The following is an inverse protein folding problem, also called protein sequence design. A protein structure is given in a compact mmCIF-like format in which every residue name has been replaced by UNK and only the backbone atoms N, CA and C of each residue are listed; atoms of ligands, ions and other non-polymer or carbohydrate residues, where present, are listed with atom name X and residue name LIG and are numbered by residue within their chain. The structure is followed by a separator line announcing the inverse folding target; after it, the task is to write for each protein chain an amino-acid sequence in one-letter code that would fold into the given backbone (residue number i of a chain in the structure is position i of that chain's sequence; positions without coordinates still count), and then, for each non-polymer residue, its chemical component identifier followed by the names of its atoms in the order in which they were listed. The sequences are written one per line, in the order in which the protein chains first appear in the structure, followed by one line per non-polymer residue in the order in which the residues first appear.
data_IF_619972297729
#
_entry.id   IF_619972297729
#
_cell.length_a   1.000
_cell.length_b   1.000
_cell.length_c   1.000
_cell.angle_alpha   90.00
_cell.angle_beta   90.00
_cell.angle_gamma   90.00
#
_symmetry.space_group_name_H-M   'P 1'
#
loop_
_entity.id
_entity.type
_entity.pdbx_description
1 polymer ?
#
# COMPACT_ATOMS: atom_id res chain seq x y z
N UNK A 1 -7.04 27.10 -5.83
CA UNK A 1 -6.78 25.52 -5.78
C UNK A 1 -5.27 25.20 -5.18
N UNK A 2 -5.14 24.49 -4.54
CA UNK A 2 -3.41 24.26 -3.84
C UNK A 2 -3.28 22.99 -4.25
N UNK A 3 -1.80 22.60 -4.26
CA UNK A 3 -1.65 21.04 -4.45
C UNK A 3 -1.70 20.16 -3.06
N UNK A 4 -2.08 19.53 -2.87
CA UNK A 4 -2.25 18.40 -1.69
C UNK A 4 -0.88 17.79 -1.66
N UNK A 5 -0.04 17.34 -2.37
CA UNK A 5 0.88 16.89 -1.99
C UNK A 5 2.66 17.69 -2.23
N UNK A 6 2.75 18.45 -1.82
CA UNK A 6 3.76 19.77 -1.91
C UNK A 6 4.85 19.48 -0.85
N UNK A 7 6.07 19.35 -1.38
CA UNK A 7 7.50 18.59 -0.82
C UNK A 7 7.51 17.33 0.15
N UNK A 8 6.50 16.33 -1.00
CA UNK A 8 6.86 15.26 -0.55
C UNK A 8 7.46 14.05 -1.61
N UNK A 9 8.23 13.18 -1.27
CA UNK A 9 8.31 12.02 -2.32
C UNK A 9 7.10 11.33 -2.35
N UNK A 10 6.68 11.18 -3.03
CA UNK A 10 5.83 10.72 -3.73
C UNK A 10 5.37 8.92 -3.86
N UNK A 11 4.40 8.15 -3.56
CA UNK A 11 4.22 6.58 -3.62
C UNK A 11 3.22 6.41 -4.61
N UNK A 12 3.04 5.83 -5.35
CA UNK A 12 1.68 5.75 -6.18
C UNK A 12 1.37 4.52 -5.71
N UNK A 13 0.11 4.50 -5.87
CA UNK A 13 -0.58 3.74 -5.58
C UNK A 13 -1.52 3.01 -6.54
N UNK A 14 -1.12 1.66 -6.77
CA UNK A 14 -2.01 0.92 -7.88
C UNK A 14 -3.17 -0.11 -7.12
N UNK A 15 -4.47 -0.35 -8.25
CA UNK A 15 -5.15 -1.39 -7.47
C UNK A 15 -4.52 -2.99 -7.89
N UNK A 16 -5.58 -3.83 -7.83
CA UNK A 16 -5.36 -5.12 -8.44
C UNK A 16 -5.14 -5.26 -9.61
N UNK A 17 -5.32 -3.97 -10.61
CA UNK A 17 -5.66 -3.96 -12.16
C UNK A 17 -4.45 -3.14 -12.68
N UNK A 18 -3.30 -3.39 -11.47
CA UNK A 18 -2.48 -2.15 -11.81
C UNK A 18 -2.32 -0.25 -12.68
N UNK A 19 -3.84 0.03 -12.39
CA UNK A 19 -4.15 1.49 -11.90
C UNK A 19 -3.89 2.18 -11.15
N UNK A 20 -2.77 3.17 -11.72
CA UNK A 20 -2.84 3.88 -10.33
C UNK A 20 -4.43 4.66 -9.87
N UNK A 21 -4.60 4.71 -8.56
CA UNK A 21 -5.91 5.08 -8.12
C UNK A 21 -5.36 5.85 -6.83
N UNK A 22 -4.32 6.48 -6.47
CA UNK A 22 -4.28 7.01 -5.48
C UNK A 22 -2.75 7.44 -5.19
N UNK A 23 -1.90 7.74 -4.22
CA UNK A 23 -0.74 8.99 -3.94
C UNK A 23 -0.76 8.64 -2.55
N UNK A 24 0.63 8.05 -1.93
CA UNK A 24 1.12 8.36 -0.41
C UNK A 24 2.12 9.32 -0.74
N UNK A 25 2.34 10.26 0.10
CA UNK A 25 3.22 11.10 0.07
C UNK A 25 4.02 11.44 1.70
N UNK A 26 5.45 11.13 1.98
CA UNK A 26 5.96 11.22 2.57
C UNK A 26 6.62 12.71 2.94
N UNK A 27 6.51 13.73 3.52
CA UNK A 27 7.60 15.33 3.80
C UNK A 27 8.87 14.89 3.44
N UNK A 28 9.48 15.69 2.95
CA UNK A 28 11.02 15.77 2.52
C UNK A 28 11.83 16.43 4.12
N UNK A 29 10.81 17.55 4.06
CA UNK A 29 11.18 18.35 5.25
C UNK A 29 10.65 18.35 6.28
N UNK A 30 10.76 19.55 7.53
CA UNK A 30 10.11 18.96 8.58
C UNK A 30 8.73 19.42 8.13
N UNK A 31 7.61 19.22 9.09
CA UNK A 31 6.52 19.28 9.26
C UNK A 31 5.27 17.73 9.01
N UNK A 32 4.23 18.33 9.40
CA UNK A 32 2.83 17.58 9.60
C UNK A 32 1.60 17.39 8.45
N UNK A 33 1.41 16.40 8.37
CA UNK A 33 1.38 14.81 8.96
C UNK A 33 2.70 14.28 8.11
N UNK A 34 3.54 13.54 8.82
CA UNK A 34 4.43 12.85 7.91
C UNK A 34 4.74 12.09 7.05
N UNK A 35 3.09 11.22 6.94
CA UNK A 35 2.50 10.68 6.03
C UNK A 35 1.07 11.45 5.59
N UNK A 36 0.95 11.28 3.93
CA UNK A 36 0.03 11.87 3.63
C UNK A 36 -0.56 11.09 2.37
N UNK A 37 -1.88 10.68 2.70
CA UNK A 37 -2.52 9.58 1.37
C UNK A 37 -3.42 10.28 0.94
N UNK A 38 -4.04 10.42 -0.57
CA UNK A 38 -4.97 10.30 -1.17
C UNK A 38 -6.07 10.46 0.14
N UNK A 39 -7.30 10.89 -0.25
CA UNK A 39 -8.08 10.97 0.36
C UNK A 39 -9.15 9.81 -0.17
N UNK A 40 -10.37 9.49 0.76
CA UNK A 40 -10.79 8.51 -0.55
C UNK A 40 -11.85 9.32 -1.53
N UNK A 41 -11.59 8.07 -2.59
CA UNK A 41 -12.29 8.47 -3.48
C UNK A 41 -13.11 7.59 -4.36
N UNK A 42 -14.03 7.69 -5.60
CA UNK A 42 -14.92 6.89 -6.20
C UNK A 42 -14.06 5.49 -7.18
N UNK A 43 -12.63 5.84 -7.22
CA UNK A 43 -11.31 5.22 -7.02
C UNK A 43 -10.38 4.37 -6.03
N UNK A 44 -10.34 5.02 -5.18
CA UNK A 44 -9.20 4.71 -3.99
C UNK A 44 -10.45 4.76 -2.24
N UNK A 45 -10.42 3.17 -2.06
CA UNK A 45 -10.63 3.33 -1.04
C UNK A 45 -9.73 2.11 -0.14
N UNK A 46 -9.00 3.16 0.77
CA UNK A 46 -7.68 2.82 2.27
C UNK A 46 -8.48 1.24 2.75
N UNK A 47 -9.77 0.79 2.52
CA UNK A 47 -10.04 0.39 3.69
C UNK A 47 -9.83 -0.81 3.01
N UNK A 48 -9.86 -0.70 1.53
CA UNK A 48 -9.88 -2.38 0.34
C UNK A 48 -8.59 -2.39 0.09
N UNK A 49 -8.33 -1.17 -0.50
CA UNK A 49 -6.42 -1.08 -1.43
C UNK A 49 -5.45 -2.00 -0.14
N UNK A 50 -4.37 -2.36 -0.97
CA UNK A 50 -3.02 -2.61 -0.33
C UNK A 50 -2.06 -2.41 -0.98
N UNK A 51 -1.39 -1.38 -0.75
CA UNK A 51 -0.56 -0.94 -1.47
C UNK A 51 0.93 -2.73 -1.17
N UNK A 52 1.25 -2.44 -2.91
CA UNK A 52 2.27 -4.03 -2.83
C UNK A 52 1.63 -4.98 -3.68
N UNK A 53 0.25 -5.34 -3.07
CA UNK A 53 -0.31 -6.34 -3.69
C UNK A 53 -0.65 -6.91 -5.45
N UNK A 54 -0.68 -5.82 -5.89
CA UNK A 54 -0.54 -5.26 -7.82
C UNK A 54 1.13 -6.09 -7.80
N UNK A 55 2.18 -5.74 -7.71
CA UNK A 55 3.48 -5.87 -7.43
C UNK A 55 3.62 -7.33 -7.17
N UNK A 56 3.54 -7.95 -5.89
CA UNK A 56 3.04 -9.67 -5.17
C UNK A 56 2.78 -10.48 -6.60
N UNK A 57 1.50 -9.99 -7.05
CA UNK A 57 0.91 -10.78 -8.07
C UNK A 57 1.83 -10.77 -9.31
N UNK A 58 2.27 -9.67 -10.10
CA UNK A 58 3.20 -9.13 -10.72
C UNK A 58 4.55 -9.99 -10.71
N UNK A 59 5.11 -10.83 -9.39
CA UNK A 59 5.97 -11.73 -9.20
C UNK A 59 5.87 -12.78 -8.91
N UNK A 60 4.62 -13.11 -9.01
CA UNK A 60 4.29 -14.66 -8.73
C UNK A 60 4.54 -15.17 -6.80
N UNK A 61 4.25 -14.13 -6.35
CA UNK A 61 5.18 -14.29 -5.27
C UNK A 61 3.64 -14.49 -4.28
N UNK A 62 2.73 -14.79 -4.82
CA UNK A 62 1.64 -14.70 -3.65
C UNK A 62 1.35 -15.81 -3.05
N UNK A 63 2.25 -16.98 -2.60
CA UNK A 63 1.92 -18.13 -2.08
C UNK A 63 2.17 -18.04 -0.69
N UNK A 64 2.50 -17.00 -0.08
CA UNK A 64 2.45 -16.50 0.96
C UNK A 64 2.53 -14.64 1.00
N UNK A 65 1.52 -14.03 2.12
CA UNK A 65 2.08 -12.33 1.88
C UNK A 65 2.28 -12.14 3.20
N UNK A 66 3.26 -11.11 3.52
CA UNK A 66 3.90 -10.27 4.89
C UNK A 66 2.94 -9.03 4.88
N UNK A 67 2.16 -8.89 5.68
CA UNK A 67 1.66 -7.72 5.69
C UNK A 67 1.91 -6.84 6.84
N UNK A 68 2.28 -5.33 6.83
CA UNK A 68 3.31 -4.54 7.26
C UNK A 68 2.18 -3.27 7.33
N UNK A 69 2.87 -2.12 7.88
CA UNK A 69 1.67 -0.95 8.15
C UNK A 69 2.25 -0.04 6.92
N UNK A 70 3.09 0.31 6.55
CA UNK A 70 3.57 1.23 5.34
C UNK A 70 4.17 0.86 4.34
N UNK A 71 4.04 2.18 2.87
CA UNK A 71 4.51 1.61 1.81
C UNK A 71 6.50 1.45 1.68
N UNK A 72 7.03 2.30 3.01
CA UNK A 72 8.16 2.40 3.13
C UNK A 72 8.57 0.76 2.99
N UNK A 73 8.19 0.02 4.26
CA UNK A 73 7.98 -1.38 5.21
C UNK A 73 8.37 -2.26 3.80
N UNK A 74 6.87 -2.47 2.81
CA UNK A 74 7.28 -3.02 1.28
C UNK A 74 7.84 -2.90 0.38
N UNK A 75 8.27 -1.28 0.12
CA UNK A 75 9.52 -1.40 -0.34
C UNK A 75 11.20 -1.29 0.34
N UNK A 76 11.40 -1.60 1.30
CA UNK A 76 12.34 -2.04 1.92
C UNK A 76 12.33 -3.26 1.66
N UNK A 77 11.45 -4.19 2.45
CA UNK A 77 11.54 -5.82 2.17
C UNK A 77 11.24 -6.11 0.43
N UNK A 78 11.13 -5.39 -0.53
CA UNK A 78 11.40 -5.36 -1.54
C UNK A 78 12.69 -5.87 -2.09
N UNK A 79 13.20 -4.40 -1.86
CA UNK A 79 14.36 -4.36 -2.22
C UNK A 79 15.75 -5.04 -1.20
N UNK A 80 15.29 -5.87 -0.64
CA UNK A 80 15.70 -7.26 0.41
C UNK A 80 15.35 -8.39 -0.70
N UNK A 81 14.69 -8.28 -1.80
CA UNK A 81 13.67 -9.78 -2.46
C UNK A 81 12.99 -10.32 -1.73
N UNK A 82 12.04 -9.50 -0.86
CA UNK A 82 10.38 -10.32 -0.49
C UNK A 82 10.06 -9.68 -1.15
N UNK A 83 9.44 -9.99 -2.16
CA UNK A 83 8.32 -9.50 -3.33
C UNK A 83 7.15 -9.95 -3.12
N UNK A 84 6.87 -10.45 -1.98
CA UNK A 84 5.22 -10.65 -1.28
C UNK A 84 4.90 -10.21 -0.40
N UNK A 85 5.41 -8.62 -0.21
CA UNK A 85 5.22 -8.04 1.28
C UNK A 85 4.21 -7.06 0.45
N UNK A 86 3.26 -6.54 0.93
CA UNK A 86 1.70 -5.82 1.25
C UNK A 86 1.54 -4.48 2.56
N UNK A 87 1.18 -3.50 2.27
CA UNK A 87 0.76 -2.91 3.23
C UNK A 87 -0.80 -2.04 3.29
N UNK A 88 -1.42 -1.68 4.71
CA UNK A 88 -2.33 -0.82 4.98
C UNK A 88 -1.87 0.34 4.04
N UNK A 89 -3.21 1.02 4.32
CA UNK A 89 -2.73 2.46 3.28
C UNK A 89 -3.20 3.43 4.66
N UNK A 90 -2.30 3.66 5.87
CA UNK A 90 -2.84 4.66 7.13
C UNK A 90 -3.97 4.34 8.09
N UNK A 91 -4.37 3.16 7.91
CA UNK A 91 -5.67 2.48 8.55
C UNK A 91 -5.28 0.98 9.21
N UNK A 92 -5.98 0.57 10.58
CA UNK A 92 -6.24 -0.44 10.49
C UNK A 92 -6.52 -1.14 9.76
N UNK A 93 -6.13 -2.75 9.91
CA UNK A 93 -6.79 -3.77 8.92
C UNK A 93 -7.99 -3.81 9.04
N UNK A 94 -8.70 -4.01 8.01
CA UNK A 94 -10.39 -4.09 8.10
C UNK A 94 -10.47 -5.35 7.13
N UNK A 95 -12.05 -5.73 7.24
CA UNK A 95 -12.65 -7.60 6.84
C UNK A 95 -12.38 -7.61 5.33
N UNK A 96 -12.28 -6.22 4.70
CA UNK A 96 -12.28 -6.27 3.42
C UNK A 96 -10.69 -6.40 3.11
N UNK A 97 -9.65 -5.68 3.65
CA UNK A 97 -8.25 -6.16 3.75
C UNK A 97 -8.04 -7.67 3.89
N UNK A 98 -9.09 -8.49 4.66
CA UNK A 98 -8.74 -9.59 4.96
C UNK A 98 -9.29 -10.68 4.05
N UNK A 99 -10.69 -10.40 3.59
CA UNK A 99 -11.41 -10.53 2.55
C UNK A 99 -10.39 -10.93 1.22
N UNK A 100 -9.97 -9.34 0.84
CA UNK A 100 -8.90 -9.25 -0.23
C UNK A 100 -7.77 -10.08 -0.38
N UNK A 101 -7.30 -10.23 0.62
CA UNK A 101 -6.21 -11.50 0.76
C UNK A 101 -6.53 -13.01 0.77
N UNK A 102 -7.07 -13.27 1.21
CA UNK A 102 -7.80 -14.41 1.08
C UNK A 102 -8.06 -14.89 -0.88
N UNK A 103 -8.23 -14.11 -1.56
CA UNK A 103 -8.54 -14.86 -2.65
C UNK A 103 -7.14 -14.58 -3.49
N UNK A 104 -5.78 -14.38 -3.13
CA UNK A 104 -4.75 -14.68 -3.73
C UNK A 104 -3.78 -15.96 -2.48
N UNK A 105 -4.32 -15.64 -1.13
CA UNK A 105 -2.86 -16.56 -0.31
C UNK A 105 -4.39 -17.37 1.29
N UNK A 106 -4.26 -17.90 1.29
CA UNK A 106 -4.32 -18.87 3.00
C UNK A 106 -3.66 -18.24 3.87
N UNK A 107 -2.09 -18.50 3.82
CA UNK A 107 -1.11 -18.18 4.05
C UNK A 107 -0.67 -16.38 4.15
N UNK A 108 -0.91 -15.68 5.14
CA UNK A 108 -0.44 -14.22 5.20
C UNK A 108 0.18 -14.35 7.10
N UNK A 109 1.07 -13.63 7.25
CA UNK A 109 1.49 -12.65 7.70
C UNK A 109 1.64 -11.55 8.56
N UNK A 110 1.08 -10.72 9.85
CA UNK A 110 0.94 -9.80 10.03
C UNK A 110 1.52 -9.61 11.23
N UNK A 111 2.33 -7.76 10.91
CA UNK A 111 3.24 -7.49 11.86
C UNK A 111 2.47 -6.37 12.40
#
# INVERSE_FOLDING_TARGET
MYDRFRGRIIFPIQDIKGRYVGFGGRIIDKGEPKYLNSPETKFFNKSNELFGLYQAKQAQATESLIVVEGYMDVISLHQFGFHNAVATLGTAVTRSHVTKLLRYTKNFFAF
#
